data_IF_857231074385
#
_entry.id   IF_857231074385
#
_cell.length_a   1.000
_cell.length_b   1.000
_cell.length_c   1.000
_cell.angle_alpha   90.00
_cell.angle_beta   90.00
_cell.angle_gamma   90.00
#
_symmetry.space_group_name_H-M   'P 1'
#
loop_
_entity.id
_entity.type
_entity.pdbx_description
1 polymer ?
#
# COMPACT_ATOMS: atom_id res chain seq x y z
N UNK A 1 4.94 7.71 -6.23
CA UNK A 1 4.07 7.99 -8.08
C UNK A 1 4.47 7.26 -9.37
N UNK A 2 5.74 7.59 -9.05
CA UNK A 2 6.78 7.02 -10.10
C UNK A 2 7.61 6.02 -10.22
N UNK A 3 7.17 5.27 -9.35
CA UNK A 3 8.07 4.09 -8.47
C UNK A 3 7.96 2.84 -9.42
N UNK A 4 9.31 2.26 -9.69
CA UNK A 4 9.11 0.90 -10.31
C UNK A 4 9.00 -0.23 -9.36
N UNK A 5 8.88 0.31 -7.85
CA UNK A 5 8.81 -0.66 -6.76
C UNK A 5 7.19 -1.59 -6.88
N UNK A 6 7.33 -2.67 -6.52
CA UNK A 6 6.11 -3.68 -6.33
C UNK A 6 5.36 -3.48 -4.84
N UNK A 7 4.31 -3.51 -4.88
CA UNK A 7 3.61 -3.55 -3.52
C UNK A 7 4.37 -4.09 -2.03
N UNK A 8 5.32 -5.52 -2.64
CA UNK A 8 5.35 -5.82 -1.69
C UNK A 8 7.32 -5.24 -1.34
N UNK A 9 8.01 -4.73 -2.17
CA UNK A 9 9.24 -4.14 -1.69
C UNK A 9 8.48 -2.59 -1.28
N UNK A 10 7.82 -2.54 -0.93
CA UNK A 10 6.80 -1.19 -0.60
C UNK A 10 6.69 -1.68 0.55
N UNK A 11 6.11 -2.54 1.24
CA UNK A 11 5.87 -2.96 3.02
C UNK A 11 6.75 -3.48 3.28
N UNK A 12 7.94 -4.29 2.48
CA UNK A 12 9.12 -5.02 3.03
C UNK A 12 9.82 -3.33 3.54
N UNK A 13 10.20 -2.70 2.53
CA UNK A 13 11.05 -1.47 2.79
C UNK A 13 10.34 -0.35 4.05
N UNK A 14 8.94 -0.63 4.28
CA UNK A 14 8.07 0.71 5.07
C UNK A 14 8.64 -0.21 6.17
N UNK A 15 8.98 -1.65 6.58
CA UNK A 15 9.12 -2.67 8.10
C UNK A 15 10.81 -2.15 8.75
N UNK A 16 11.25 -1.73 7.33
CA UNK A 16 12.94 -1.29 7.89
C UNK A 16 13.14 0.44 8.28
N UNK A 17 11.98 0.83 7.27
CA UNK A 17 12.26 2.49 7.49
C UNK A 17 11.43 3.45 8.37
N UNK A 18 9.83 2.47 8.15
CA UNK A 18 9.29 3.03 9.17
C UNK A 18 8.42 2.11 9.94
N UNK A 19 8.97 1.06 11.06
CA UNK A 19 8.80 0.21 11.82
C UNK A 19 7.57 0.54 12.57
N UNK A 20 7.07 1.81 13.10
CA UNK A 20 5.86 1.98 13.86
C UNK A 20 4.63 1.68 12.80
N UNK A 21 4.73 2.62 11.63
CA UNK A 21 3.67 2.49 10.71
C UNK A 21 3.89 1.10 10.12
N UNK A 22 4.55 0.34 10.01
CA UNK A 22 3.98 -0.71 9.11
C UNK A 22 3.50 -1.93 10.40
N UNK A 23 4.51 -1.74 11.70
CA UNK A 23 3.56 -2.73 12.74
C UNK A 23 1.96 -2.31 12.39
N UNK A 24 1.52 -1.02 12.47
CA UNK A 24 0.09 -0.47 13.12
C UNK A 24 -0.86 -1.09 11.50
N UNK A 25 0.07 -0.90 10.69
CA UNK A 25 -0.61 -1.15 9.02
C UNK A 25 -0.82 -2.93 9.35
N UNK A 26 0.12 -3.47 9.88
CA UNK A 26 -0.07 -5.23 9.88
C UNK A 26 -0.85 -5.88 11.33
N UNK A 27 -1.06 -4.96 11.85
CA UNK A 27 -1.69 -4.87 13.65
C UNK A 27 -3.31 -4.89 12.66
N UNK A 28 -3.71 -3.96 11.50
CA UNK A 28 -4.79 -3.25 11.24
C UNK A 28 -5.09 -4.66 10.16
N UNK A 29 -4.28 -5.05 9.48
CA UNK A 29 -4.57 -5.77 8.19
C UNK A 29 -4.99 -7.10 8.74
N UNK A 30 -4.35 -7.65 10.10
CA UNK A 30 -4.97 -9.38 10.66
C UNK A 30 -5.61 -9.48 11.01
N UNK A 31 -6.37 -7.85 11.90
CA UNK A 31 -7.75 -7.85 12.37
C UNK A 31 -9.02 -7.60 11.02
N UNK A 32 -8.66 -7.66 9.92
CA UNK A 32 -9.63 -7.96 8.93
C UNK A 32 -9.83 -9.14 8.87
N UNK A 33 -10.61 -9.39 7.92
CA UNK A 33 -11.27 -11.02 7.45
C UNK A 33 -10.91 -11.36 6.07
N UNK A 34 -10.15 -12.90 6.05
CA UNK A 34 -9.30 -13.43 4.53
C UNK A 34 -10.10 -12.58 3.71
N UNK A 35 -11.49 -11.98 3.18
CA UNK A 35 -11.90 -11.10 1.84
C UNK A 35 -11.34 -10.00 2.13
N UNK A 36 -10.77 -9.39 3.28
CA UNK A 36 -11.02 -7.86 3.10
C UNK A 36 -9.33 -8.09 2.69
N UNK A 37 -8.25 -9.02 3.19
CA UNK A 37 -7.01 -9.35 3.05
C UNK A 37 -7.07 -9.18 1.44
N UNK A 38 -7.55 -10.22 0.78
CA UNK A 38 -7.55 -10.11 -0.80
C UNK A 38 -7.91 -8.78 -1.58
N UNK A 39 -9.01 -8.39 -1.27
CA UNK A 39 -9.53 -7.15 -1.74
C UNK A 39 -8.46 -6.42 -1.77
N UNK A 40 -7.45 -5.75 -0.60
CA UNK A 40 -6.71 -4.89 -0.27
C UNK A 40 -5.21 -5.51 -1.38
N UNK A 41 -4.76 -6.45 -1.36
CA UNK A 41 -3.52 -7.23 -2.22
C UNK A 41 -4.12 -6.73 -3.69
N UNK A 42 -5.12 -7.61 -4.02
CA UNK A 42 -5.55 -7.08 -5.20
C UNK A 42 -5.78 -5.76 -5.63
N UNK A 43 -6.29 -4.80 -4.66
CA UNK A 43 -6.47 -3.53 -5.03
C UNK A 43 -5.06 -2.50 -5.38
N UNK A 44 -4.14 -3.46 -4.42
CA UNK A 44 -2.72 -2.25 -4.49
C UNK A 44 -1.84 -3.19 -5.52
N UNK A 45 -2.10 -4.31 -5.80
CA UNK A 45 -1.23 -4.79 -7.00
C UNK A 45 -1.84 -4.27 -8.68
N UNK A 46 -3.20 -3.96 -8.36
CA UNK A 46 -3.41 -3.03 -9.15
C UNK A 46 -3.03 -1.95 -9.43
N UNK A 47 -3.06 -0.95 -8.68
CA UNK A 47 -2.53 -0.06 -8.45
C UNK A 47 -0.93 0.14 -9.04
N UNK A 48 -0.31 -0.58 -8.55
CA UNK A 48 1.06 -0.57 -9.05
C UNK A 48 0.99 -1.58 -10.40
N UNK A 49 0.10 -2.10 -10.81
CA UNK A 49 0.13 -2.27 -12.27
C UNK A 49 -0.32 -1.25 -13.45
N UNK A 50 -0.84 0.36 -12.82
CA UNK A 50 -1.58 1.44 -13.70
C UNK A 50 -0.13 2.12 -13.78
N UNK A 51 -0.15 3.25 -14.73
CA UNK A 51 1.10 4.07 -15.58
C UNK A 51 0.91 4.78 -14.34
N UNK A 52 2.08 6.19 -14.24
CA UNK A 52 1.71 7.44 -13.58
C UNK A 52 0.61 8.31 -13.44
N UNK A 53 -0.18 8.59 -14.91
CA UNK A 53 -1.42 9.04 -15.11
C UNK A 53 -2.47 8.45 -14.10
N UNK A 54 -2.76 7.50 -14.59
CA UNK A 54 -3.70 6.10 -13.60
C UNK A 54 -3.14 6.57 -12.10
N UNK A 55 -2.31 6.21 -11.53
CA UNK A 55 -2.04 6.29 -10.37
C UNK A 55 -1.93 7.49 -9.19
N UNK A 56 -1.63 8.71 -10.25
CA UNK A 56 -1.85 9.89 -9.53
C UNK A 56 -3.20 10.39 -9.78
N UNK A 57 -4.26 10.02 -10.93
CA UNK A 57 -5.68 10.14 -10.87
C UNK A 57 -6.50 9.31 -9.71
N UNK A 58 -6.03 8.49 -9.63
CA UNK A 58 -6.65 7.60 -8.75
C UNK A 58 -6.46 8.02 -7.44
N UNK A 59 -4.99 8.21 -6.94
CA UNK A 59 -4.57 8.38 -5.64
C UNK A 59 -5.57 10.14 -5.31
N UNK A 60 -5.86 10.73 -6.31
CA UNK A 60 -6.60 12.13 -6.50
C UNK A 60 -7.61 11.72 -6.21
N UNK A 61 -8.72 11.02 -6.96
CA UNK A 61 -10.38 10.33 -6.30
C UNK A 61 -10.21 9.99 -4.90
N UNK A 62 -9.16 9.20 -4.53
CA UNK A 62 -9.37 8.22 -3.36
C UNK A 62 -9.68 9.48 -2.68
N UNK A 63 -8.65 10.84 -2.41
CA UNK A 63 -8.44 11.71 -1.64
C UNK A 63 -9.45 12.79 -1.47
N UNK A 64 -10.64 12.89 -2.30
CA UNK A 64 -11.06 13.99 -2.87
C UNK A 64 -12.68 13.41 -2.37
N UNK A 65 -12.68 12.33 -3.49
CA UNK A 65 -14.13 11.84 -3.42
C UNK A 65 -14.61 10.92 -2.09
N UNK A 66 -14.89 11.21 -1.40
CA UNK A 66 -15.30 10.23 -0.06
C UNK A 66 -16.04 8.92 -0.38
N UNK A 67 -17.02 8.77 -1.64
CA UNK A 67 -17.49 7.83 -2.04
C UNK A 67 -16.62 6.91 -3.15
N UNK A 68 -15.65 7.47 -3.69
CA UNK A 68 -14.92 6.44 -4.57
C UNK A 68 -14.15 5.49 -4.29
N UNK A 69 -13.51 5.36 -3.57
CA UNK A 69 -13.51 4.09 -3.22
C UNK A 69 -13.81 3.13 -1.95
N UNK A 70 -14.66 1.91 -2.24
CA UNK A 70 -15.70 1.37 -1.44
C UNK A 70 -14.28 0.90 -0.53
N UNK A 71 -13.63 0.11 -1.10
CA UNK A 71 -12.65 -0.87 -0.04
C UNK A 71 -12.34 0.05 1.27
N UNK A 72 -12.74 1.64 1.09
CA UNK A 72 -12.09 2.42 2.53
C UNK A 72 -13.25 2.76 3.38
N UNK A 73 -14.22 2.20 2.42
CA UNK A 73 -15.79 1.78 4.36
C UNK A 73 -15.42 0.79 4.42
N UNK A 74 -14.33 -0.13 3.97
CA UNK A 74 -13.77 -1.68 5.04
C UNK A 74 -12.83 -1.61 6.02
N UNK A 75 -11.86 -0.76 5.48
CA UNK A 75 -10.74 -0.63 6.11
C UNK A 75 -10.20 0.83 5.48
N UNK A 76 -10.03 1.92 6.16
CA UNK A 76 -10.04 3.16 5.77
C UNK A 76 -8.24 3.77 5.55
N UNK A 77 -7.33 2.47 6.47
CA UNK A 77 -5.93 2.81 6.32
C UNK A 77 -5.30 1.59 5.41
N UNK A 78 -6.14 1.18 4.36
CA UNK A 78 -5.50 -0.13 3.57
C UNK A 78 -4.76 0.28 2.45
N UNK A 79 -4.63 1.69 2.01
CA UNK A 79 -3.62 2.47 1.48
C UNK A 79 -2.55 3.45 1.78
N UNK A 80 -2.94 2.94 3.40
CA UNK A 80 -1.48 3.83 3.92
C UNK A 80 -0.25 4.11 3.91
N UNK A 81 0.41 3.10 3.63
CA UNK A 81 1.80 2.65 3.16
C UNK A 81 2.42 3.19 1.91
N UNK A 82 1.60 2.72 1.19
CA UNK A 82 1.40 2.95 -0.30
C UNK A 82 1.50 3.82 -0.86
N UNK A 83 0.18 4.83 -0.48
CA UNK A 83 0.29 5.90 -1.01
C UNK A 83 -0.40 7.38 -0.65
N UNK A 84 -0.78 6.96 0.29
CA UNK A 84 -1.75 7.66 1.23
C UNK A 84 -0.67 8.59 2.19
N UNK A 85 0.48 7.78 2.87
CA UNK A 85 1.14 8.85 3.84
C UNK A 85 2.53 9.25 2.83
N UNK A 86 2.68 10.38 2.80
CA UNK A 86 3.90 11.07 2.22
C UNK A 86 5.29 10.92 1.78
N UNK A 87 5.41 10.81 3.71
CA UNK A 87 6.51 10.72 4.24
C UNK A 87 7.08 8.94 4.31
N UNK A 88 6.16 8.64 4.66
CA UNK A 88 6.55 6.97 4.86
C UNK A 88 6.68 6.95 3.78
N UNK A 89 6.19 6.88 2.34
CA UNK A 89 6.27 6.44 0.55
C UNK A 89 7.60 6.76 0.26
N UNK A 90 7.77 8.13 1.07
CA UNK A 90 8.69 8.64 0.20
C UNK A 90 10.11 8.07 0.43
N UNK A 91 10.10 7.38 1.95
CA UNK A 91 11.42 6.87 2.67
C UNK A 91 11.28 5.74 1.96
N UNK A 92 10.35 4.99 2.01
CA UNK A 92 10.12 3.49 1.66
C UNK A 92 10.57 3.43 0.18
N UNK A 93 9.91 4.34 -0.51
CA UNK A 93 10.96 4.62 -2.82
C UNK A 93 11.91 4.45 -2.00
N UNK A 94 12.50 5.29 -1.81
CA UNK A 94 13.98 5.46 -1.83
C UNK A 94 14.60 4.20 -1.67
N UNK A 95 14.40 3.05 -0.78
CA UNK A 95 14.97 2.00 -0.91
C UNK A 95 14.28 0.54 -1.72
N UNK A 96 13.44 0.28 -1.74
CA UNK A 96 12.42 -0.51 -1.98
C UNK A 96 13.12 -1.76 -3.00
N UNK A 97 14.17 -0.92 -3.89
CA UNK A 97 14.54 -1.84 -4.86
C UNK A 97 15.73 -2.87 -3.88
N UNK A 98 15.96 -2.68 -2.69
CA UNK A 98 17.22 -3.62 -2.04
C UNK A 98 15.93 -5.03 -1.49
N UNK A 99 14.81 -4.97 -1.71
CA UNK A 99 13.79 -6.07 -1.38
C UNK A 99 13.74 -6.97 -2.58
N UNK A 100 13.07 -8.24 -2.76
CA UNK A 100 12.93 -9.04 -3.20
C UNK A 100 11.16 -8.56 -4.00
N UNK A 101 11.07 -8.15 -5.67
CA UNK A 101 10.14 -7.97 -5.86
C UNK A 101 8.87 -9.02 -5.85
N UNK A 102 8.26 -8.91 -5.68
CA UNK A 102 6.97 -10.00 -5.61
C UNK A 102 6.67 -11.00 -4.30
N UNK A 103 7.72 -10.93 -3.50
CA UNK A 103 7.40 -11.52 -2.17
C UNK A 103 6.21 -11.77 -1.12
N UNK A 104 5.40 -12.57 -1.67
CA UNK A 104 4.05 -12.48 -1.32
C UNK A 104 3.84 -13.23 0.69
N UNK A 105 5.65 -13.59 0.81
CA UNK A 105 5.53 -13.89 2.65
C UNK A 105 5.41 -12.39 3.33
N UNK A 106 5.79 -11.46 2.99
CA UNK A 106 5.52 -9.94 3.86
C UNK A 106 4.05 -9.59 4.02
N UNK A 107 3.04 -10.39 3.25
CA UNK A 107 1.69 -10.01 3.69
C UNK A 107 1.74 -10.85 5.06
N UNK A 108 2.04 -12.23 5.69
CA UNK A 108 2.09 -12.73 6.58
C UNK A 108 2.45 -12.25 7.79
N UNK A 109 2.17 -12.20 8.91
CA UNK A 109 2.46 -11.15 10.15
C UNK A 109 2.25 -11.91 11.11
#
# INVERSE_FOLDING_TARGET
LHTPCTAEQILAATRDTNPVYYERYMIDYNNKSPEVHRAVQDRIHWFFAMDYAGRRQYSEDTATNAFYEQLSWNWPNWAKIFFNNKGVVAASTKVCMNYPPDDMSVWVW
#
